data_IF_907310614923
#
_entry.id   IF_907310614923
#
_cell.length_a   1.000
_cell.length_b   1.000
_cell.length_c   1.000
_cell.angle_alpha   90.00
_cell.angle_beta   90.00
_cell.angle_gamma   90.00
#
_symmetry.space_group_name_H-M   'P 1'
#
loop_
_entity.id
_entity.type
_entity.pdbx_description
1 polymer ?
#
# COMPACT_ATOMS: atom_id res chain seq x y z
N UNK A 1 -7.36 12.30 -17.76
CA UNK A 1 -8.05 13.54 -17.04
C UNK A 1 -9.50 13.59 -17.74
N UNK A 2 -10.74 12.34 -16.83
CA UNK A 2 -12.00 12.52 -17.29
C UNK A 2 -12.76 13.89 -16.46
N UNK A 3 -13.16 14.51 -16.96
CA UNK A 3 -14.42 15.66 -16.76
C UNK A 3 -15.40 14.88 -16.71
N UNK A 4 -16.16 14.77 -15.23
CA UNK A 4 -17.81 14.65 -14.68
C UNK A 4 -17.82 15.51 -15.19
N UNK A 5 -19.16 15.38 -16.01
CA UNK A 5 -20.34 16.45 -15.97
C UNK A 5 -21.52 16.06 -15.23
N UNK A 6 -21.85 16.96 -14.33
CA UNK A 6 -22.54 16.55 -13.45
C UNK A 6 -23.78 17.70 -13.96
N UNK A 7 -24.79 17.05 -14.18
CA UNK A 7 -25.87 18.02 -13.91
C UNK A 7 -27.04 17.76 -13.55
N UNK A 8 -27.60 18.96 -12.97
CA UNK A 8 -28.37 19.07 -11.57
C UNK A 8 -29.78 19.32 -12.34
N UNK A 9 -30.51 19.25 -12.84
CA UNK A 9 -31.69 19.98 -13.05
C UNK A 9 -32.92 20.67 -12.82
N UNK A 10 -32.52 20.32 -11.27
CA UNK A 10 -33.54 21.05 -10.54
C UNK A 10 -32.75 21.46 -9.09
N UNK A 11 -31.48 22.15 -9.02
CA UNK A 11 -31.00 22.07 -7.68
C UNK A 11 -30.75 23.87 -7.96
N UNK A 12 -31.03 24.20 -6.68
CA UNK A 12 -30.63 25.87 -6.77
C UNK A 12 -29.47 26.41 -6.83
N UNK A 13 -28.25 27.01 -7.95
CA UNK A 13 -27.13 27.68 -8.31
C UNK A 13 -26.65 27.62 -7.09
N UNK A 14 -27.43 28.53 -6.29
CA UNK A 14 -26.99 28.87 -4.89
C UNK A 14 -26.52 28.00 -4.23
N UNK A 15 -27.31 27.19 -3.88
CA UNK A 15 -27.38 25.36 -3.00
C UNK A 15 -25.97 24.93 -3.31
N UNK A 16 -25.81 24.63 -4.87
CA UNK A 16 -24.56 23.95 -5.43
C UNK A 16 -23.23 24.61 -4.90
N UNK A 17 -23.22 26.11 -4.86
CA UNK A 17 -22.21 26.31 -5.10
C UNK A 17 -21.64 26.63 -3.23
N UNK A 18 -22.52 26.97 -2.79
CA UNK A 18 -22.33 26.35 -0.98
C UNK A 18 -22.04 25.11 -1.00
N UNK A 19 -22.86 24.17 -1.83
CA UNK A 19 -22.10 22.79 -1.26
C UNK A 19 -21.07 22.83 -1.76
N UNK A 20 -20.38 23.57 -2.65
CA UNK A 20 -18.99 23.17 -3.53
C UNK A 20 -18.11 23.57 -2.49
N UNK A 21 -18.18 24.69 -2.15
CA UNK A 21 -16.99 25.61 -0.71
C UNK A 21 -17.52 24.80 0.71
N UNK A 22 -18.37 24.36 1.09
CA UNK A 22 -18.07 23.65 1.76
C UNK A 22 -17.36 21.92 1.51
N UNK A 23 -17.27 21.43 0.64
CA UNK A 23 -16.65 20.16 0.22
C UNK A 23 -15.30 20.73 0.10
N UNK A 24 -14.77 21.90 -0.30
CA UNK A 24 -13.37 22.66 -0.43
C UNK A 24 -12.82 22.73 0.94
N UNK A 25 -13.88 22.97 1.75
CA UNK A 25 -13.16 23.23 3.33
C UNK A 25 -12.74 22.18 3.73
N UNK A 26 -13.31 21.09 3.58
CA UNK A 26 -13.61 20.00 3.99
C UNK A 26 -12.67 18.76 3.46
N UNK A 27 -11.84 19.65 2.78
CA UNK A 27 -10.44 19.03 1.78
C UNK A 27 -11.17 17.60 0.73
N UNK A 28 -12.33 17.51 0.54
CA UNK A 28 -12.89 16.80 -0.19
C UNK A 28 -12.58 16.81 -1.98
N UNK A 29 -12.85 18.05 -1.86
CA UNK A 29 -12.74 18.64 -3.40
C UNK A 29 -11.57 19.70 -3.68
N UNK A 30 -10.58 20.19 -4.64
CA UNK A 30 -10.49 21.13 -4.31
C UNK A 30 -10.54 21.76 -6.21
N UNK A 31 -10.09 23.46 -6.03
CA UNK A 31 -10.50 24.15 -7.68
C UNK A 31 -9.43 23.77 -8.78
N UNK A 32 -9.79 23.46 -9.15
CA UNK A 32 -9.07 23.34 -10.48
C UNK A 32 -8.41 24.22 -11.51
N UNK A 33 -6.97 24.32 -12.18
CA UNK A 33 -6.63 25.61 -12.66
C UNK A 33 -6.89 26.22 -13.88
N UNK A 34 -8.00 25.03 -14.46
CA UNK A 34 -8.43 25.34 -15.75
C UNK A 34 -9.70 26.20 -15.92
N UNK A 35 -9.99 27.45 -16.12
CA UNK A 35 -10.89 28.40 -16.55
C UNK A 35 -11.07 27.78 -17.70
N UNK A 36 -12.11 27.18 -18.22
CA UNK A 36 -12.46 26.98 -20.06
C UNK A 36 -13.44 27.89 -20.26
N UNK A 37 -14.21 28.87 -19.48
CA UNK A 37 -14.72 29.88 -19.55
C UNK A 37 -15.47 30.71 -18.17
N UNK A 38 -15.79 31.61 -18.19
CA UNK A 38 -16.13 32.75 -16.57
C UNK A 38 -17.96 31.69 -16.46
N UNK A 39 -18.25 30.97 -16.65
CA UNK A 39 -19.35 30.27 -16.18
C UNK A 39 -19.03 28.65 -15.91
N UNK A 40 -17.54 28.19 -16.07
CA UNK A 40 -17.86 26.66 -16.01
C UNK A 40 -16.46 26.71 -14.83
N UNK A 41 -16.83 26.11 -13.94
CA UNK A 41 -15.90 25.91 -12.10
C UNK A 41 -15.97 24.65 -12.66
N UNK A 42 -13.89 24.88 -13.13
CA UNK A 42 -13.50 23.21 -12.93
C UNK A 42 -12.92 22.58 -11.28
N UNK A 43 -13.79 21.67 -10.64
CA UNK A 43 -13.30 20.80 -9.94
C UNK A 43 -12.63 19.75 -9.93
N UNK A 44 -12.17 19.38 -8.53
CA UNK A 44 -10.93 18.04 -8.82
C UNK A 44 -11.27 17.68 -7.52
N UNK A 45 -11.72 16.28 -7.32
CA UNK A 45 -11.49 15.45 -6.22
C UNK A 45 -9.96 15.56 -5.71
N UNK A 46 -9.97 15.68 -4.33
CA UNK A 46 -8.66 15.52 -3.91
C UNK A 46 -8.60 14.12 -3.58
N UNK A 47 -7.56 13.58 -3.60
CA UNK A 47 -7.26 12.13 -3.24
C UNK A 47 -8.01 11.42 -2.30
N UNK A 48 -8.67 12.08 -1.13
CA UNK A 48 -9.56 11.86 -0.01
C UNK A 48 -10.57 12.31 -0.55
N UNK A 49 -11.12 13.13 -1.19
CA UNK A 49 -12.19 12.95 -1.51
C UNK A 49 -12.76 11.73 -2.65
N UNK A 50 -11.91 11.27 -3.77
CA UNK A 50 -11.86 10.28 -4.15
C UNK A 50 -12.38 8.85 -3.89
N UNK A 51 -11.57 8.84 -2.49
CA UNK A 51 -11.75 8.00 -1.70
C UNK A 51 -13.15 8.08 -0.61
N UNK A 52 -13.74 8.81 -0.49
CA UNK A 52 -15.06 9.58 0.37
C UNK A 52 -16.15 9.73 -1.09
N UNK A 53 -15.72 9.53 -1.78
CA UNK A 53 -16.63 10.25 -3.27
C UNK A 53 -18.28 9.43 -3.07
N UNK A 54 -18.08 7.99 -2.79
CA UNK A 54 -19.02 7.42 -2.68
C UNK A 54 -20.14 7.43 -1.76
N UNK A 55 -19.43 7.99 -0.56
CA UNK A 55 -20.38 7.84 0.71
C UNK A 55 -20.74 9.02 0.84
N UNK A 56 -20.02 10.41 0.94
CA UNK A 56 -20.24 11.31 0.67
C UNK A 56 -21.03 12.36 0.11
N UNK A 57 -20.33 12.47 -1.30
CA UNK A 57 -20.35 13.43 -2.22
C UNK A 57 -21.57 12.77 -2.89
N UNK A 58 -21.81 11.81 -3.01
CA UNK A 58 -23.26 10.95 -3.59
C UNK A 58 -24.10 11.31 -3.09
N UNK A 59 -23.85 10.95 -1.34
CA UNK A 59 -25.17 11.12 -0.31
C UNK A 59 -25.44 12.44 -0.63
N UNK A 60 -24.78 13.81 -0.27
CA UNK A 60 -25.21 14.80 -0.25
C UNK A 60 -25.81 15.78 -1.77
N UNK A 61 -25.01 14.81 -2.57
CA UNK A 61 -25.72 15.34 -4.12
C UNK A 61 -27.17 14.35 -4.43
N UNK A 62 -27.50 13.47 -4.08
CA UNK A 62 -28.46 12.54 -4.24
C UNK A 62 -28.25 11.95 -5.71
N UNK A 63 -27.13 11.80 -5.98
CA UNK A 63 -26.25 11.54 -7.64
C UNK A 63 -26.25 9.71 -7.42
N UNK A 64 -26.78 9.06 -7.88
CA UNK A 64 -26.30 7.65 -8.41
C UNK A 64 -24.76 7.35 -8.86
N UNK A 65 -23.64 7.33 -8.24
CA UNK A 65 -22.56 7.17 -9.03
C UNK A 65 -22.43 6.33 -9.90
N UNK A 66 -22.09 6.49 -11.76
CA UNK A 66 -22.08 5.81 -12.62
C UNK A 66 -21.16 4.66 -11.90
N UNK A 67 -21.32 3.44 -12.57
CA UNK A 67 -21.02 2.20 -12.28
C UNK A 67 -19.76 1.80 -12.63
N UNK A 68 -19.24 3.22 -13.15
CA UNK A 68 -17.25 2.88 -13.48
C UNK A 68 -16.98 3.32 -12.61
N UNK A 69 -16.83 4.53 -11.94
CA UNK A 69 -16.64 5.00 -10.57
C UNK A 69 -16.74 3.95 -9.08
N UNK A 70 -17.46 3.03 -9.49
CA UNK A 70 -17.11 2.19 -7.91
C UNK A 70 -16.22 0.80 -8.52
N UNK A 71 -14.85 1.17 -8.73
CA UNK A 71 -13.83 0.13 -8.90
C UNK A 71 -12.73 1.32 -9.53
N UNK A 72 -11.23 1.01 -9.15
CA UNK A 72 -10.25 0.10 -8.95
C UNK A 72 -9.48 -0.38 -7.27
N UNK A 73 -10.29 0.16 -6.50
CA UNK A 73 -9.46 0.51 -5.16
C UNK A 73 -9.95 -0.43 -3.88
N UNK A 74 -11.04 -1.64 -4.38
CA UNK A 74 -11.81 -2.50 -3.18
C UNK A 74 -10.83 -3.84 -3.40
N UNK A 75 -10.18 -4.11 -4.91
CA UNK A 75 -9.57 -5.87 -4.27
C UNK A 75 -8.47 -5.61 -3.40
N UNK A 76 -7.77 -4.11 -2.94
CA UNK A 76 -6.47 -3.46 -2.25
C UNK A 76 -6.83 -3.50 -0.62
N UNK A 77 -8.15 -3.19 -0.58
CA UNK A 77 -8.28 -3.14 0.75
C UNK A 77 -8.68 -3.76 1.75
N UNK A 78 -9.46 -5.10 0.49
CA UNK A 78 -9.38 -6.64 1.27
C UNK A 78 -8.12 -7.57 1.60
N UNK A 79 -7.41 -7.07 1.07
CA UNK A 79 -5.97 -7.95 1.15
C UNK A 79 -5.62 -7.84 2.79
N UNK A 80 -6.04 -7.00 3.35
CA UNK A 80 -5.26 -6.56 4.43
C UNK A 80 -6.25 -7.38 5.60
N UNK A 81 -7.33 -7.23 5.83
CA UNK A 81 -8.52 -7.76 6.50
C UNK A 81 -8.70 -9.08 6.72
N UNK A 82 -8.19 -9.89 5.84
CA UNK A 82 -8.21 -11.43 5.83
C UNK A 82 -6.78 -12.20 6.30
N UNK A 83 -5.37 -10.86 6.45
CA UNK A 83 -4.09 -11.26 7.13
C UNK A 83 -4.34 -11.96 8.11
N UNK A 84 -5.80 -12.02 8.98
CA UNK A 84 -5.68 -12.37 10.41
C UNK A 84 -4.33 -12.08 11.24
N UNK A 85 -3.98 -10.78 11.13
CA UNK A 85 -2.91 -9.70 11.72
C UNK A 85 -4.23 -8.96 12.80
N UNK A 86 -3.10 -8.80 14.14
CA UNK A 86 -3.92 -7.78 14.62
C UNK A 86 -4.11 -6.76 14.24
N UNK A 87 -5.41 -5.95 14.56
CA UNK A 87 -5.93 -4.66 14.31
C UNK A 87 -5.36 -3.44 14.31
N UNK A 88 -4.18 -3.20 14.99
CA UNK A 88 -3.27 -1.92 14.97
C UNK A 88 -2.20 -2.22 14.00
N UNK A 89 -1.94 -3.74 13.75
CA UNK A 89 -0.77 -3.66 12.51
C UNK A 89 -1.57 -3.61 11.36
N UNK A 90 -2.63 -4.00 10.98
CA UNK A 90 -3.54 -3.97 10.25
C UNK A 90 -3.42 -2.92 9.26
N UNK A 91 -3.92 -1.90 10.55
CA UNK A 91 -4.25 -0.60 10.27
C UNK A 91 -3.39 0.16 9.65
N UNK A 92 -1.94 0.03 10.16
CA UNK A 92 -0.53 0.55 9.96
C UNK A 92 0.03 -0.04 8.67
N UNK A 93 -0.64 -1.28 8.29
CA UNK A 93 0.16 -1.50 6.84
C UNK A 93 -0.97 -1.02 5.80
N UNK A 94 -2.16 -0.59 6.09
CA UNK A 94 -2.97 -0.13 5.02
C UNK A 94 -2.32 1.62 5.02
N UNK A 95 -2.49 2.26 6.10
CA UNK A 95 -1.86 3.39 6.15
C UNK A 95 -0.15 3.69 5.16
N UNK A 96 0.83 2.53 5.21
CA UNK A 96 2.16 2.62 4.61
C UNK A 96 1.49 2.47 3.10
N UNK A 97 0.32 1.51 3.04
CA UNK A 97 0.34 1.02 1.54
C UNK A 97 -0.10 2.61 0.45
N UNK A 98 -1.52 3.31 1.63
CA UNK A 98 -1.96 4.41 1.10
C UNK A 98 -0.93 5.80 0.68
N UNK A 99 -0.14 5.51 1.58
CA UNK A 99 1.60 6.17 1.79
C UNK A 99 1.89 5.97 0.30
N UNK A 100 2.96 4.63 0.22
CA UNK A 100 3.55 4.07 -1.23
C UNK A 100 2.19 4.96 -2.51
N UNK A 101 1.31 4.72 -2.75
CA UNK A 101 0.47 5.69 -3.48
C UNK A 101 0.42 6.48 -3.70
N UNK A 102 0.78 7.15 -2.69
CA UNK A 102 0.82 8.80 -2.43
C UNK A 102 2.15 9.32 -3.08
N UNK A 103 3.34 8.44 -2.65
CA UNK A 103 4.63 8.49 -3.39
C UNK A 103 4.76 8.23 -4.66
N UNK A 104 4.49 7.40 -5.27
CA UNK A 104 4.32 7.16 -6.72
C UNK A 104 3.29 8.11 -7.38
N UNK A 105 2.59 8.92 -7.28
CA UNK A 105 1.66 10.22 -7.67
C UNK A 105 2.42 10.83 -8.03
N UNK A 106 3.39 10.98 -6.83
CA UNK A 106 4.23 12.14 -6.73
C UNK A 106 5.66 12.05 -7.19
N UNK A 107 5.87 10.42 -7.70
CA UNK A 107 7.03 10.32 -8.35
C UNK A 107 8.34 10.01 -7.57
N UNK A 108 8.06 9.93 -6.03
CA UNK A 108 8.96 9.47 -5.36
C UNK A 108 8.96 7.97 -5.24
N UNK A 109 9.43 7.02 -6.22
CA UNK A 109 10.07 5.83 -6.83
C UNK A 109 10.94 5.70 -5.40
N UNK A 110 11.45 6.32 -4.98
CA UNK A 110 12.88 5.35 -4.21
C UNK A 110 11.55 5.27 -2.90
N UNK A 111 11.06 6.55 -2.39
CA UNK A 111 10.42 6.00 -1.00
C UNK A 111 9.06 5.37 -1.33
N UNK A 112 8.30 5.20 -2.27
CA UNK A 112 7.27 3.84 -2.34
C UNK A 112 8.07 2.45 -2.22
N UNK A 113 9.18 2.28 -2.67
CA UNK A 113 9.76 0.87 -3.19
C UNK A 113 10.49 0.59 -1.17
N UNK A 114 10.88 1.60 -0.52
CA UNK A 114 10.84 1.62 0.58
C UNK A 114 9.26 0.99 1.44
N UNK A 115 9.01 1.60 1.61
CA UNK A 115 7.52 1.33 1.85
C UNK A 115 6.67 0.08 1.47
N UNK A 116 6.46 -0.16 0.10
CA UNK A 116 6.13 -1.49 0.18
C UNK A 116 7.12 -3.22 0.59
N UNK A 117 8.74 -2.66 0.62
CA UNK A 117 9.36 -3.32 1.16
C UNK A 117 9.36 -3.47 2.67
N UNK A 118 8.74 -2.13 3.59
CA UNK A 118 8.12 -2.43 4.75
C UNK A 118 7.25 -2.88 5.17
N UNK A 119 6.00 -3.23 4.70
CA UNK A 119 4.65 -3.22 4.46
C UNK A 119 5.26 -4.85 4.41
N UNK A 120 5.78 -5.97 3.25
CA UNK A 120 6.50 -6.88 3.22
C UNK A 120 6.98 -7.49 4.85
N UNK A 121 7.98 -6.97 5.00
CA UNK A 121 8.63 -7.24 6.25
C UNK A 121 7.88 -7.07 7.65
N UNK A 122 6.88 -6.18 7.98
CA UNK A 122 5.95 -6.02 9.00
C UNK A 122 4.66 -7.32 8.84
N UNK A 123 4.30 -7.45 7.24
CA UNK A 123 3.86 -8.72 7.61
C UNK A 123 4.35 -9.87 7.74
N UNK A 124 4.99 -10.32 6.99
CA UNK A 124 6.12 -11.39 7.00
C UNK A 124 6.43 -11.53 8.79
N UNK A 125 6.76 -10.62 9.32
CA UNK A 125 6.93 -10.33 11.17
C UNK A 125 5.65 -10.70 11.65
N UNK A 126 4.85 -10.17 11.34
CA UNK A 126 3.08 -10.90 11.99
C UNK A 126 2.59 -11.74 11.83
N UNK A 127 3.08 -12.56 10.43
CA UNK A 127 2.45 -14.02 10.65
C UNK A 127 3.70 -14.67 11.09
N UNK A 128 4.82 -15.10 10.95
CA UNK A 128 5.92 -15.43 11.54
C UNK A 128 5.83 -15.40 12.90
N UNK A 129 5.63 -14.63 13.47
CA UNK A 129 5.04 -14.47 14.70
C UNK A 129 3.69 -14.71 15.77
N UNK A 130 2.80 -15.25 14.58
CA UNK A 130 1.69 -16.20 15.50
C UNK A 130 2.58 -17.72 14.87
N UNK A 131 3.00 -18.22 14.48
CA UNK A 131 3.81 -19.35 14.08
C UNK A 131 4.65 -19.51 14.43
N UNK A 132 5.29 -19.14 15.94
CA UNK A 132 6.47 -18.88 16.58
C UNK A 132 6.76 -20.21 16.54
N UNK A 133 6.75 -21.56 17.36
CA UNK A 133 7.41 -22.66 17.55
C UNK A 133 7.93 -23.27 16.04
N UNK A 134 7.17 -22.99 14.81
CA UNK A 134 7.42 -23.38 13.75
C UNK A 134 8.29 -22.41 12.87
N UNK A 135 8.46 -21.44 12.69
CA UNK A 135 9.50 -20.65 12.50
C UNK A 135 10.78 -20.26 13.41
N UNK A 136 11.13 -20.49 14.70
CA UNK A 136 11.80 -20.60 15.36
C UNK A 136 12.47 -21.85 14.90
N UNK A 137 11.70 -23.53 14.88
CA UNK A 137 12.18 -24.40 14.38
C UNK A 137 13.01 -24.55 12.98
N UNK A 138 12.33 -23.84 11.87
CA UNK A 138 12.69 -24.17 11.05
C UNK A 138 14.10 -23.78 10.17
N UNK A 139 14.88 -24.62 9.50
CA UNK A 139 16.25 -24.32 9.08
C UNK A 139 17.00 -23.04 8.85
N UNK A 140 15.84 -22.20 7.90
CA UNK A 140 16.44 -21.01 7.52
C UNK A 140 16.20 -19.41 8.99
N UNK A 141 15.75 -20.30 10.05
CA UNK A 141 15.84 -19.78 11.09
C UNK A 141 17.19 -18.77 11.24
N UNK A 142 17.32 -17.78 11.65
CA UNK A 142 18.91 -17.47 11.80
C UNK A 142 19.36 -17.66 13.40
N UNK A 143 20.46 -18.33 13.52
CA UNK A 143 20.82 -18.64 15.03
C UNK A 143 22.11 -17.84 14.88
N UNK A 144 22.55 -17.14 16.79
CA UNK A 144 23.37 -16.74 17.24
C UNK A 144 24.24 -17.62 17.30
N UNK A 145 25.56 -17.87 17.36
CA UNK A 145 26.73 -18.50 17.95
C UNK A 145 27.14 -17.84 19.35
N UNK A 146 27.31 -18.48 20.22
CA UNK A 146 27.97 -17.96 21.31
C UNK A 146 29.19 -18.14 22.26
N UNK A 147 29.25 -17.65 23.19
CA UNK A 147 31.20 -18.52 23.81
C UNK A 147 30.73 -19.80 23.99
N UNK A 148 31.28 -21.14 23.65
CA UNK A 148 31.28 -22.78 24.09
C UNK A 148 30.67 -23.09 22.83
N UNK A 149 30.57 -22.40 21.50
CA UNK A 149 29.77 -22.85 20.34
C UNK A 149 28.58 -23.65 20.15
N UNK A 150 28.11 -23.08 21.40
CA UNK A 150 26.36 -23.21 21.10
C UNK A 150 25.43 -22.31 20.81
N UNK A 151 25.10 -22.60 19.47
CA UNK A 151 23.73 -21.87 18.71
C UNK A 151 22.76 -21.41 19.59
N UNK A 152 21.88 -20.08 19.63
CA UNK A 152 20.99 -19.50 20.42
C UNK A 152 20.11 -19.39 19.05
N UNK A 153 18.80 -19.68 19.65
CA UNK A 153 17.75 -19.00 18.39
C UNK A 153 18.18 -17.13 18.76
N UNK A 154 17.46 -16.47 17.48
CA UNK A 154 17.63 -14.66 17.44
C UNK A 154 16.07 -14.57 17.59
N UNK A 155 15.56 -13.64 18.58
CA UNK A 155 14.23 -13.62 18.41
C UNK A 155 13.31 -13.15 16.96
N UNK A 156 12.33 -13.58 16.73
CA UNK A 156 11.68 -13.37 15.70
C UNK A 156 11.43 -11.30 15.25
N UNK A 157 11.67 -10.59 16.45
CA UNK A 157 11.32 -9.31 15.75
C UNK A 157 12.78 -8.72 15.90
N UNK A 158 14.11 -9.81 15.72
CA UNK A 158 15.33 -9.29 15.46
C UNK A 158 15.15 -9.65 13.79
N UNK A 159 14.78 -10.40 13.17
CA UNK A 159 14.83 -10.94 11.94
C UNK A 159 14.68 -10.13 11.20
N UNK A 160 16.23 -9.95 10.03
CA UNK A 160 15.94 -9.40 8.61
C UNK A 160 15.03 -9.79 7.74
N UNK A 161 14.78 -9.05 6.77
CA UNK A 161 13.79 -9.43 5.84
C UNK A 161 14.62 -10.78 5.20
N UNK A 162 15.57 -10.82 4.51
CA UNK A 162 16.04 -11.84 4.40
C UNK A 162 15.73 -13.23 4.96
N UNK A 163 15.90 -13.36 6.86
CA UNK A 163 15.61 -14.44 7.26
C UNK A 163 14.01 -14.69 7.23
N UNK A 164 13.23 -13.60 7.25
CA UNK A 164 12.01 -13.77 6.73
C UNK A 164 11.18 -14.65 5.91
N UNK A 165 11.64 -13.83 4.61
CA UNK A 165 11.57 -14.49 3.11
C UNK A 165 12.19 -15.81 3.40
N UNK A 166 13.11 -16.23 3.56
CA UNK A 166 13.74 -17.81 3.87
C UNK A 166 12.60 -18.55 4.68
N UNK A 167 12.57 -18.18 5.57
CA UNK A 167 11.52 -19.04 6.47
C UNK A 167 9.57 -19.11 6.41
N UNK A 168 9.48 -18.18 5.58
CA UNK A 168 8.13 -18.40 5.38
C UNK A 168 8.03 -19.20 3.40
N UNK A 169 9.60 -19.04 3.04
CA UNK A 169 9.41 -20.31 1.94
C UNK A 169 9.38 -21.46 2.62
N UNK A 170 10.32 -21.94 3.83
CA UNK A 170 10.49 -22.95 4.38
C UNK A 170 9.30 -23.66 4.72
N UNK A 171 8.48 -23.01 5.33
CA UNK A 171 6.89 -23.04 6.05
C UNK A 171 5.66 -22.97 4.90
N UNK A 172 6.58 -22.91 3.81
CA UNK A 172 5.04 -23.00 2.78
C UNK A 172 4.26 -21.43 2.57
N UNK A 173 4.43 -20.79 3.15
CA UNK A 173 3.66 -19.66 3.11
C UNK A 173 3.47 -18.89 1.81
N UNK A 174 4.96 -19.17 1.11
CA UNK A 174 4.85 -18.56 0.04
C UNK A 174 5.75 -19.40 -1.23
N UNK A 175 5.70 -19.38 -2.25
CA UNK A 175 6.08 -19.78 -3.03
C UNK A 175 7.61 -19.91 -4.07
N UNK A 176 8.54 -20.94 -3.99
CA UNK A 176 9.72 -20.41 -4.45
C UNK A 176 9.84 -19.23 -5.80
N UNK A 177 9.07 -19.85 -6.50
CA UNK A 177 8.85 -17.92 -7.43
C UNK A 177 8.59 -16.71 -6.82
N UNK A 178 7.50 -16.75 -5.84
CA UNK A 178 7.34 -15.49 -5.25
C UNK A 178 8.41 -15.21 -4.27
N UNK A 179 9.15 -16.21 -3.68
CA UNK A 179 10.23 -16.23 -2.87
C UNK A 179 11.14 -15.18 -3.66
N UNK A 180 11.73 -15.84 -5.13
CA UNK A 180 13.10 -14.60 -5.77
C UNK A 180 12.25 -13.64 -5.81
N UNK A 181 10.75 -12.99 -6.30
CA UNK A 181 10.38 -11.52 -6.12
C UNK A 181 10.58 -10.96 -5.02
N UNK A 182 10.41 -11.41 -4.07
CA UNK A 182 10.26 -10.91 -2.57
C UNK A 182 12.02 -10.55 -2.19
N UNK A 183 12.77 -11.56 -2.77
CA UNK A 183 14.32 -10.92 -2.63
C UNK A 183 14.91 -9.74 -2.90
N UNK A 184 14.10 -9.61 -4.48
CA UNK A 184 14.52 -8.69 -5.70
C UNK A 184 14.20 -7.40 -5.01
N UNK A 185 12.60 -7.50 -4.48
CA UNK A 185 12.31 -6.33 -3.77
C UNK A 185 12.86 -6.05 -2.37
N UNK A 186 13.50 -6.92 -1.76
CA UNK A 186 14.01 -6.11 -0.75
C UNK A 186 15.64 -5.98 -1.45
N UNK A 187 16.44 -6.17 -2.12
CA UNK A 187 17.24 -5.65 -2.80
C UNK A 187 17.10 -4.28 -3.30
N UNK A 188 16.16 -3.80 -3.55
CA UNK A 188 15.25 -2.39 -4.01
C UNK A 188 14.95 -1.52 -3.02
N UNK A 189 14.39 -2.03 -2.11
CA UNK A 189 14.20 -1.65 -0.94
C UNK A 189 15.62 -0.77 0.03
N UNK A 190 16.81 -1.68 -0.04
CA UNK A 190 18.09 -1.65 0.46
C UNK A 190 19.13 -0.47 -0.20
N UNK A 191 18.21 0.23 -1.50
CA UNK A 191 18.47 1.53 -2.73
C UNK A 191 18.34 2.44 -1.53
N UNK A 192 17.55 2.35 -0.40
CA UNK A 192 17.18 3.64 0.96
C UNK A 192 19.38 3.84 1.45
N UNK A 193 19.80 3.09 1.07
CA UNK A 193 21.37 3.26 2.01
C UNK A 193 21.86 3.91 0.51
N UNK A 194 22.61 5.22 0.59
CA UNK A 194 22.87 5.52 -0.71
C UNK A 194 24.85 5.11 -1.39
N UNK A 195 25.51 4.74 0.05
CA UNK A 195 26.54 3.62 -0.57
C UNK A 195 25.88 2.80 -1.88
N UNK A 196 24.84 1.90 -1.62
CA UNK A 196 24.49 0.60 -2.42
C UNK A 196 24.04 1.30 -3.20
N UNK A 197 22.97 2.35 -3.24
CA UNK A 197 22.77 2.93 -4.53
C UNK A 197 23.73 3.07 -5.75
N UNK A 198 24.98 3.87 -4.72
CA UNK A 198 26.24 4.48 -5.73
C UNK A 198 26.44 2.85 -6.52
N UNK A 199 27.04 2.23 -5.52
CA UNK A 199 27.66 0.44 -6.14
C UNK A 199 26.69 -0.07 -7.08
N UNK A 200 25.29 -0.36 -7.01
CA UNK A 200 24.55 -1.16 -7.51
C UNK A 200 24.69 0.19 -9.17
N UNK A 201 24.55 1.04 -8.83
CA UNK A 201 24.86 2.24 -9.91
C UNK A 201 22.82 1.90 -10.39
N UNK A 202 21.99 1.93 -9.92
CA UNK A 202 20.52 1.63 -9.51
C UNK A 202 20.05 2.74 -9.15
N UNK A 203 18.73 3.10 -10.21
CA UNK A 203 17.54 4.26 -9.55
C UNK A 203 16.40 3.61 -9.62
N UNK A 204 15.77 3.52 -8.49
CA UNK A 204 14.09 3.17 -8.83
C UNK A 204 13.66 4.29 -9.55
N UNK A 205 12.40 3.47 -10.86
CA UNK A 205 12.11 4.19 -11.52
C UNK A 205 10.42 3.83 -11.35
N UNK A 206 9.82 3.94 -12.15
CA UNK A 206 7.87 3.83 -12.13
C UNK A 206 7.66 2.04 -12.07
N UNK A 207 8.52 1.69 -13.54
CA UNK A 207 8.53 0.50 -13.97
C UNK A 207 8.63 -1.10 -12.76
N UNK A 208 10.03 -0.43 -12.18
CA UNK A 208 10.53 -1.49 -10.58
C UNK A 208 9.33 -0.98 -9.24
N UNK A 209 8.98 0.32 -9.37
CA UNK A 209 7.92 0.37 -8.46
C UNK A 209 6.71 -0.07 -8.65
N UNK A 210 6.32 -0.29 -9.63
CA UNK A 210 4.88 -1.31 -9.97
C UNK A 210 5.71 -2.90 -9.76
N UNK A 211 6.33 -3.16 -9.99
CA UNK A 211 6.91 -4.91 -9.72
C UNK A 211 6.97 -4.80 -8.58
N UNK A 212 7.39 -4.14 -7.71
CA UNK A 212 7.35 -3.98 -6.39
C UNK A 212 6.06 -4.05 -5.47
N UNK A 213 5.48 -3.15 -6.04
CA UNK A 213 3.90 -3.21 -5.21
C UNK A 213 2.52 -4.75 -5.87
N UNK A 214 3.48 -5.25 -7.29
CA UNK A 214 2.39 -6.20 -7.22
C UNK A 214 3.24 -7.47 -6.77
N UNK A 215 4.33 -7.61 -6.43
CA UNK A 215 5.13 -8.72 -5.58
C UNK A 215 4.45 -8.82 -3.93
N UNK A 216 4.78 -7.79 -3.54
CA UNK A 216 3.68 -7.25 -2.08
C UNK A 216 2.13 -7.57 -2.31
N UNK A 217 1.66 -7.33 -3.14
CA UNK A 217 -0.05 -7.82 -3.63
C UNK A 217 -0.02 -9.50 -3.80
N UNK A 218 0.90 -9.42 -4.54
CA UNK A 218 1.00 -11.23 -4.04
C UNK A 218 0.98 -12.03 -3.16
N UNK A 219 2.31 -11.55 -2.55
CA UNK A 219 2.22 -12.17 -1.41
C UNK A 219 1.41 -12.15 0.05
N UNK A 220 0.81 -10.67 -0.06
CA UNK A 220 -0.45 -10.88 0.89
C UNK A 220 -1.98 -11.93 0.17
N UNK A 221 -2.02 -11.66 -1.23
CA UNK A 221 -2.66 -12.73 -1.38
C UNK A 221 -2.86 -14.22 -1.28
N UNK A 222 -1.18 -14.57 -1.06
CA UNK A 222 -0.96 -15.68 -0.93
C UNK A 222 -1.06 -16.63 0.27
N UNK A 223 -0.95 -15.14 1.47
CA UNK A 223 -0.80 -15.31 2.74
C UNK A 223 -2.11 -15.40 3.38
N UNK A 224 -3.52 -14.53 2.89
CA UNK A 224 -4.91 -14.57 2.92
C UNK A 224 -5.23 -15.52 2.33
N UNK A 225 -5.03 -16.85 1.74
CA UNK A 225 -5.48 -18.01 1.00
C UNK A 225 -5.05 -18.75 2.37
N UNK A 226 -4.24 -19.11 3.40
CA UNK A 226 -4.06 -19.84 4.38
C UNK A 226 -4.67 -19.72 5.59
N UNK A 227 -5.46 -21.11 5.77
CA UNK A 227 -6.10 -21.09 7.15
C UNK A 227 -5.71 -20.93 8.22
#
# INVERSE_FOLDING_TARGET
METIDIFLPDTDPIDIETAILELIDEGIIRRGRHVISDDIIVIALSPEGVRHYAHRVVARLGIKPPATILSPAEPERFLFDNLGLPPDLTDNLRYRWEEAERCETARAWLAANILYGSILEATLHGWLGRMKKQALAARAAPKKTIKGGKNVDIPIPRWGLNDLISVALELGLIDPTLTRHAHALRDNRNLVHPARQIEERSEPDSKLTAISKQVVGAVLSAMASKP
#
